data_IF_000761001705
#
_entry.id   IF_000761001705
#
_cell.length_a   1.000
_cell.length_b   1.000
_cell.length_c   1.000
_cell.angle_alpha   90.00
_cell.angle_beta   90.00
_cell.angle_gamma   90.00
#
_symmetry.space_group_name_H-M   'P 1'
#
loop_
_entity.id
_entity.type
_entity.pdbx_description
1 polymer ?
#
# COMPACT_ATOMS: atom_id res chain seq x y z
N UNK A 1 -11.16 8.72 3.55
CA UNK A 1 -11.24 8.38 5.12
C UNK A 1 -12.45 7.63 5.32
N UNK A 2 -12.99 8.55 4.99
CA UNK A 2 -15.17 7.77 5.50
C UNK A 2 -15.17 6.54 4.59
N UNK A 3 -15.38 6.42 3.50
CA UNK A 3 -15.04 5.28 2.65
C UNK A 3 -14.52 4.27 2.93
N UNK A 4 -13.07 4.41 3.57
CA UNK A 4 -11.96 2.87 3.22
C UNK A 4 -12.58 2.56 4.87
N UNK A 5 -12.32 3.61 6.26
CA UNK A 5 -13.54 2.96 7.24
C UNK A 5 -14.63 1.97 6.89
N UNK A 6 -15.55 2.86 6.26
CA UNK A 6 -16.83 1.89 5.67
C UNK A 6 -16.25 0.84 5.31
N UNK A 7 -15.50 0.82 4.50
CA UNK A 7 -15.46 -0.51 3.62
C UNK A 7 -14.58 -1.35 4.69
N UNK A 8 -13.94 -1.31 5.65
CA UNK A 8 -13.37 -1.72 6.55
C UNK A 8 -14.56 -2.55 7.38
N UNK A 9 -15.36 -1.80 7.88
CA UNK A 9 -16.84 -2.15 8.93
C UNK A 9 -17.50 -2.93 8.11
N UNK A 10 -17.82 -2.95 6.76
CA UNK A 10 -18.59 -3.50 6.28
C UNK A 10 -18.13 -4.79 5.85
N UNK A 11 -16.95 -5.21 5.15
CA UNK A 11 -16.21 -6.53 4.78
C UNK A 11 -15.73 -6.96 6.15
N UNK A 12 -15.68 -6.51 7.03
CA UNK A 12 -15.25 -6.99 8.43
C UNK A 12 -16.26 -7.78 8.80
N UNK A 13 -17.58 -7.86 8.75
CA UNK A 13 -18.91 -8.56 8.98
C UNK A 13 -18.63 -10.03 9.19
N UNK A 14 -18.93 -11.02 9.79
CA UNK A 14 -18.50 -12.32 9.77
C UNK A 14 -19.51 -13.14 8.29
N UNK A 15 -20.10 -12.38 7.98
CA UNK A 15 -20.98 -12.93 6.55
C UNK A 15 -20.37 -12.44 5.67
N UNK A 16 -19.49 -11.74 5.51
CA UNK A 16 -18.60 -11.65 3.85
C UNK A 16 -17.10 -11.65 3.99
N UNK A 17 -16.71 -11.77 5.00
CA UNK A 17 -15.11 -12.86 5.27
C UNK A 17 -15.14 -13.82 4.57
N UNK A 18 -16.43 -14.65 3.89
CA UNK A 18 -16.21 -16.38 3.60
C UNK A 18 -16.06 -16.05 2.23
N UNK A 19 -15.99 -14.88 1.51
CA UNK A 19 -15.61 -14.60 -0.01
C UNK A 19 -14.08 -13.74 0.22
N UNK A 20 -13.16 -14.68 -0.83
CA UNK A 20 -12.41 -14.16 -0.71
C UNK A 20 -11.19 -12.89 -1.81
N UNK A 21 -12.53 -12.91 -2.32
CA UNK A 21 -12.53 -11.70 -2.97
C UNK A 21 -12.65 -10.02 -1.49
N UNK A 22 -13.38 -10.47 -1.23
CA UNK A 22 -13.51 -9.39 0.10
C UNK A 22 -12.76 -9.42 0.73
N UNK A 23 -12.15 -10.17 1.05
CA UNK A 23 -10.68 -10.44 1.77
C UNK A 23 -9.91 -9.49 1.38
N UNK A 24 -9.36 -9.63 0.20
CA UNK A 24 -8.69 -8.29 -1.14
C UNK A 24 -9.12 -7.03 -0.52
N UNK A 25 -10.08 -6.78 -0.71
CA UNK A 25 -10.86 -5.30 -0.80
C UNK A 25 -10.72 -4.66 0.57
N UNK A 26 -10.50 -5.79 1.91
CA UNK A 26 -10.25 -5.32 3.40
C UNK A 26 -8.92 -4.61 3.48
N UNK A 27 -8.25 -5.74 2.34
CA UNK A 27 -6.40 -5.19 2.75
C UNK A 27 -5.92 -4.26 1.83
N UNK A 28 -6.43 -4.09 0.53
CA UNK A 28 -6.50 -2.69 0.15
C UNK A 28 -7.37 -1.42 1.16
N UNK A 29 -8.31 -1.89 1.26
CA UNK A 29 -8.95 -0.39 2.23
C UNK A 29 -8.10 0.11 3.82
N UNK A 30 -7.65 -0.99 4.21
CA UNK A 30 -6.16 -1.00 4.84
C UNK A 30 -5.28 0.12 4.75
N UNK A 31 -4.46 -0.87 3.61
CA UNK A 31 -3.28 -0.29 3.04
C UNK A 31 -3.84 1.35 2.61
N UNK A 32 -4.98 1.61 2.40
CA UNK A 32 -5.15 2.82 1.54
C UNK A 32 -5.48 3.98 2.86
N UNK A 33 -5.96 3.40 4.02
CA UNK A 33 -6.38 3.88 5.07
C UNK A 33 -4.56 4.55 5.72
N UNK A 34 -3.55 3.49 5.83
CA UNK A 34 -2.54 4.02 6.22
C UNK A 34 -1.70 4.75 5.31
N UNK A 35 -2.10 4.81 3.87
CA UNK A 35 -1.22 5.81 3.09
C UNK A 35 -1.89 6.76 2.94
N UNK A 36 -3.44 7.58 3.44
CA UNK A 36 -3.52 8.20 3.59
C UNK A 36 -3.08 9.33 5.23
N UNK A 37 -3.25 8.52 6.17
CA UNK A 37 -2.44 8.91 7.84
C UNK A 37 -1.10 9.21 7.12
N UNK A 38 0.03 8.28 6.61
CA UNK A 38 1.64 8.60 6.51
C UNK A 38 0.85 10.01 5.38
N UNK A 39 0.15 10.32 3.95
CA UNK A 39 0.78 11.39 4.21
C UNK A 39 0.10 12.40 4.50
N UNK A 40 -1.07 12.78 5.42
CA UNK A 40 -1.48 13.95 6.26
C UNK A 40 -0.69 14.30 7.48
N UNK A 41 -0.48 13.14 7.97
CA UNK A 41 0.48 13.55 9.26
C UNK A 41 1.52 14.82 8.94
N UNK A 42 2.11 13.89 7.87
CA UNK A 42 3.06 15.33 7.70
C UNK A 42 2.66 17.20 7.39
N UNK A 43 1.97 17.35 6.33
CA UNK A 43 1.67 18.64 6.01
C UNK A 43 0.87 18.85 7.47
N UNK A 44 0.35 18.43 8.14
CA UNK A 44 -0.43 18.63 9.66
C UNK A 44 0.60 19.03 10.48
N UNK A 45 1.68 18.56 10.78
CA UNK A 45 2.97 18.82 11.69
C UNK A 45 3.87 19.76 11.04
N UNK A 46 3.60 19.90 9.73
CA UNK A 46 3.85 21.33 9.15
C UNK A 46 3.56 22.34 9.30
N UNK A 47 2.81 22.37 9.74
CA UNK A 47 1.22 23.61 10.35
C UNK A 47 1.74 24.14 11.48
N UNK A 48 2.42 23.18 12.61
CA UNK A 48 3.15 23.88 13.65
C UNK A 48 4.04 23.91 13.86
N UNK A 49 4.89 23.79 12.64
CA UNK A 49 6.79 24.03 12.80
C UNK A 49 7.13 22.60 12.92
N UNK A 50 6.67 21.63 13.42
CA UNK A 50 6.88 19.90 14.16
C UNK A 50 6.70 18.93 13.03
N UNK A 51 7.65 19.33 12.34
CA UNK A 51 8.09 18.18 11.00
C UNK A 51 9.33 17.54 11.36
N UNK A 52 9.71 16.95 12.30
CA UNK A 52 10.46 15.96 12.59
C UNK A 52 10.85 15.50 11.11
N UNK A 53 10.18 14.88 10.13
CA UNK A 53 10.45 14.32 8.82
C UNK A 53 11.17 15.41 8.23
N UNK A 54 11.73 16.49 8.33
CA UNK A 54 12.56 17.52 7.48
C UNK A 54 13.40 17.68 8.25
N UNK A 55 14.04 17.08 9.44
CA UNK A 55 15.43 17.04 10.15
C UNK A 55 15.77 15.79 10.39
N UNK A 56 15.23 14.81 10.22
CA UNK A 56 15.89 13.43 10.42
C UNK A 56 15.61 12.64 9.33
N UNK A 57 16.80 12.18 8.56
CA UNK A 57 17.15 11.66 7.78
C UNK A 57 16.86 10.49 7.57
N UNK A 58 16.45 9.40 8.31
CA UNK A 58 15.75 8.16 8.59
C UNK A 58 13.80 8.47 8.77
N UNK A 59 13.65 8.81 9.17
CA UNK A 59 12.18 9.75 8.94
C UNK A 59 11.91 10.04 7.72
N UNK A 60 12.67 10.86 7.24
CA UNK A 60 12.47 11.09 6.08
C UNK A 60 11.83 9.68 5.09
N UNK A 61 12.80 8.89 5.10
CA UNK A 61 12.83 7.74 4.46
C UNK A 61 12.07 6.99 4.50
N UNK A 62 11.68 6.65 5.65
CA UNK A 62 10.83 5.60 6.00
C UNK A 62 9.19 6.23 5.39
N UNK A 63 8.91 7.81 5.78
CA UNK A 63 7.79 8.19 5.62
C UNK A 63 7.54 7.82 3.35
N UNK A 64 8.16 8.39 2.57
CA UNK A 64 8.35 7.85 0.85
C UNK A 64 7.94 6.48 0.98
N UNK A 65 9.05 5.43 1.92
CA UNK A 65 8.69 4.26 1.55
C UNK A 65 7.37 3.69 1.96
N UNK A 66 7.21 4.13 2.75
CA UNK A 66 6.02 3.21 3.65
C UNK A 66 4.71 3.55 2.76
N UNK A 67 5.05 5.25 2.40
CA UNK A 67 3.45 5.56 1.64
C UNK A 67 3.73 4.71 -0.04
N UNK A 68 4.79 4.84 -0.54
CA UNK A 68 5.03 4.21 -2.01
C UNK A 68 4.81 2.50 -2.10
N UNK A 69 4.97 1.83 -0.75
CA UNK A 69 4.49 0.42 -0.44
C UNK A 69 3.12 0.29 -0.33
N UNK A 70 2.33 1.29 0.84
CA UNK A 70 1.05 1.26 0.89
C UNK A 70 0.30 1.41 -0.72
N UNK A 71 0.51 2.73 -1.03
CA UNK A 71 -0.45 2.50 -2.38
C UNK A 71 -0.08 1.37 -3.56
N UNK A 72 0.27 0.95 -3.97
CA UNK A 72 1.08 -0.24 -4.52
C UNK A 72 0.68 -1.64 -4.04
N UNK A 73 0.27 -1.47 -2.68
CA UNK A 73 -0.06 -2.87 -1.99
C UNK A 73 -1.66 -2.38 -2.52
N UNK A 74 -2.53 -1.63 -2.22
CA UNK A 74 -3.92 -0.98 -2.91
C UNK A 74 -4.19 -1.32 -3.99
N UNK A 75 -3.14 -0.93 -4.93
CA UNK A 75 -3.27 -1.40 -6.52
C UNK A 75 -3.73 -2.88 -6.77
N UNK A 76 -2.57 -3.22 -5.77
CA UNK A 76 -2.49 -4.82 -6.24
C UNK A 76 -3.90 -5.94 -5.59
N UNK A 77 -4.02 -5.07 -4.33
CA UNK A 77 -5.02 -5.76 -3.97
C UNK A 77 -6.25 -5.85 -5.05
N UNK A 78 -6.69 -4.74 -5.16
CA UNK A 78 -7.81 -4.40 -6.11
C UNK A 78 -7.79 -5.13 -7.48
N UNK A 79 -6.02 -5.25 -8.06
CA UNK A 79 -6.23 -6.44 -8.75
C UNK A 79 -6.43 -7.64 -8.65
N UNK A 80 -6.07 -8.25 -7.85
CA UNK A 80 -6.26 -9.49 -7.29
C UNK A 80 -7.61 -9.80 -6.49
N UNK A 81 -8.21 -8.76 -6.25
CA UNK A 81 -9.87 -9.00 -6.01
C UNK A 81 -10.51 -8.90 -7.52
N UNK A 82 -9.93 -8.37 -8.97
CA UNK A 82 -10.42 -8.66 -9.91
C UNK A 82 -10.48 -10.21 -10.52
N UNK A 83 -8.97 -10.72 -10.28
CA UNK A 83 -8.80 -12.31 -10.50
C UNK A 83 -9.59 -12.68 -10.23
N UNK A 84 -9.78 -13.30 -8.95
CA UNK A 84 -10.43 -13.81 -7.80
C UNK A 84 -11.81 -14.22 -8.45
N UNK A 85 -12.47 -12.44 -8.55
CA UNK A 85 -13.77 -12.68 -9.16
C UNK A 85 -14.03 -13.26 -10.25
N UNK A 86 -12.96 -12.98 -11.16
CA UNK A 86 -12.61 -13.76 -12.34
C UNK A 86 -13.09 -15.39 -12.74
N UNK A 87 -11.97 -15.80 -11.68
CA UNK A 87 -12.31 -16.83 -11.18
C UNK A 87 -13.18 -17.92 -10.70
N UNK A 88 -14.06 -16.78 -9.26
CA UNK A 88 -15.29 -17.35 -9.20
C UNK A 88 -16.48 -17.54 -9.97
N UNK A 89 -16.24 -16.66 -11.18
CA UNK A 89 -17.78 -16.65 -12.34
C UNK A 89 -17.33 -17.61 -13.58
N UNK A 90 -16.17 -18.25 -13.25
CA UNK A 90 -15.61 -19.39 -14.90
C UNK A 90 -16.01 -20.46 -14.51
N UNK A 91 -16.58 -21.10 -15.73
CA UNK A 91 -17.60 -22.07 -15.34
C UNK A 91 -16.87 -23.74 -15.27
N UNK A 92 -15.34 -23.21 -15.58
CA UNK A 92 -14.60 -24.87 -15.53
C UNK A 92 -14.14 -24.56 -13.64
N UNK A 93 -14.34 -25.86 -13.50
CA UNK A 93 -14.37 -25.87 -11.87
C UNK A 93 -12.98 -25.98 -11.30
N UNK A 94 -11.85 -26.14 -11.85
CA UNK A 94 -10.54 -26.33 -11.71
C UNK A 94 -10.44 -24.80 -11.75
N UNK A 95 -10.56 -23.83 -12.08
CA UNK A 95 -10.90 -22.16 -11.80
C UNK A 95 -11.43 -21.91 -10.56
N UNK A 96 -12.21 -22.32 -10.61
CA UNK A 96 -13.16 -21.54 -9.73
C UNK A 96 -12.98 -22.11 -7.90
N UNK A 97 -12.44 -23.47 -8.18
CA UNK A 97 -11.39 -24.25 -6.56
C UNK A 97 -10.29 -23.38 -6.46
N UNK A 98 -9.20 -22.03 -7.19
CA UNK A 98 -8.63 -21.17 -7.41
C UNK A 98 -8.91 -19.89 -6.27
N UNK A 99 -10.80 -20.01 -6.51
CA UNK A 99 -11.37 -18.97 -5.46
C UNK A 99 -11.33 -19.27 -4.15
N UNK A 100 -10.46 -19.34 -3.78
CA UNK A 100 -10.62 -19.97 -1.94
C UNK A 100 -9.82 -19.51 -0.86
N UNK A 101 -10.62 -19.22 0.27
CA UNK A 101 -9.99 -18.17 1.50
C UNK A 101 -8.30 -18.22 1.70
N UNK A 102 -8.37 -19.29 1.75
CA UNK A 102 -6.96 -20.02 2.24
C UNK A 102 -5.70 -19.45 0.92
N UNK A 103 -6.09 -19.93 -0.22
CA UNK A 103 -5.13 -18.86 -1.50
C UNK A 103 -5.23 -17.60 -1.26
N UNK A 104 -6.15 -17.05 -1.02
CA UNK A 104 -6.11 -15.65 -0.61
C UNK A 104 -5.44 -15.24 0.15
N UNK A 105 -5.62 -15.46 1.56
CA UNK A 105 -4.66 -15.09 2.42
C UNK A 105 -3.31 -15.60 2.16
N UNK A 106 -3.14 -16.59 1.88
CA UNK A 106 -1.32 -16.72 1.13
C UNK A 106 -1.05 -15.64 0.15
N UNK A 107 -1.74 -15.14 -0.92
CA UNK A 107 -1.35 -13.98 -1.69
C UNK A 107 -1.37 -12.73 -1.04
N UNK A 108 -2.49 -12.68 -0.11
CA UNK A 108 -2.14 -11.06 0.62
C UNK A 108 -1.06 -11.27 1.37
N UNK A 109 -0.79 -12.45 1.66
CA UNK A 109 0.85 -12.34 2.81
C UNK A 109 1.79 -12.39 2.06
N UNK A 110 1.73 -13.13 0.95
CA UNK A 110 2.89 -12.90 -0.27
C UNK A 110 3.26 -11.86 -0.89
N UNK A 111 2.38 -11.44 -0.93
CA UNK A 111 2.36 -9.97 -1.64
C UNK A 111 3.05 -9.01 -0.99
N UNK A 112 2.42 -8.71 0.45
CA UNK A 112 2.37 -8.17 1.47
C UNK A 112 4.14 -8.12 1.89
N UNK A 113 4.64 -9.15 2.07
CA UNK A 113 5.85 -9.33 1.99
C UNK A 113 7.35 -9.43 1.18
N UNK A 114 6.77 -9.41 -0.12
CA UNK A 114 7.69 -9.20 -1.53
C UNK A 114 7.16 -7.72 -1.99
N UNK A 115 6.31 -7.06 -1.49
CA UNK A 115 6.23 -5.43 -1.88
C UNK A 115 7.31 -4.49 -0.67
N UNK A 116 6.97 -5.13 0.61
CA UNK A 116 8.24 -4.90 2.00
C UNK A 116 9.70 -5.12 1.19
N UNK A 117 9.64 -6.37 1.05
CA UNK A 117 11.18 -6.81 1.15
C UNK A 117 11.66 -5.92 -0.44
N UNK A 118 11.13 -6.46 -1.36
CA UNK A 118 11.54 -6.18 -2.92
C UNK A 118 11.44 -4.76 -3.52
N UNK A 119 10.25 -4.15 -3.11
CA UNK A 119 10.30 -2.84 -4.33
C UNK A 119 10.26 -1.69 -3.15
N UNK A 120 10.38 -0.52 -4.08
CA UNK A 120 11.04 0.52 -3.12
C UNK A 120 12.29 0.48 -2.40
N UNK A 121 12.93 -0.48 -2.25
CA UNK A 121 14.24 -0.45 -1.58
C UNK A 121 15.08 0.89 -1.60
N UNK A 122 15.04 0.71 -3.18
CA UNK A 122 15.54 2.01 -3.63
C UNK A 122 15.80 3.67 -2.66
N UNK A 123 14.48 3.43 -2.37
CA UNK A 123 13.98 4.73 -1.77
C UNK A 123 15.14 5.07 -0.24
N UNK A 124 15.28 4.29 -0.01
CA UNK A 124 16.33 4.35 1.23
C UNK A 124 17.73 5.14 1.13
N UNK A 125 18.32 4.73 -0.32
CA UNK A 125 19.69 5.53 -1.41
C UNK A 125 19.05 6.64 -1.71
N UNK A 126 17.91 6.93 -2.81
CA UNK A 126 17.71 7.99 -3.35
C UNK A 126 16.87 9.27 -2.63
N UNK A 127 16.46 9.37 -1.59
CA UNK A 127 15.82 10.20 -0.60
C UNK A 127 17.09 10.67 -0.06
N UNK A 128 17.21 12.19 0.11
CA UNK A 128 18.17 12.94 1.01
C UNK A 128 17.42 14.41 1.79
N UNK A 129 17.52 14.46 3.02
CA UNK A 129 17.57 15.84 3.31
C UNK A 129 18.56 16.83 2.65
N UNK A 130 18.31 17.79 1.66
CA UNK A 130 18.97 18.67 1.36
C UNK A 130 19.44 19.86 2.46
N UNK A 131 20.04 20.70 1.91
CA UNK A 131 20.67 22.12 2.85
C UNK A 131 19.38 22.61 3.06
N UNK A 132 18.21 23.20 2.51
CA UNK A 132 17.18 23.74 3.28
C UNK A 132 15.91 22.95 4.13
N UNK A 133 16.33 21.96 4.32
CA UNK A 133 15.84 20.81 5.62
C UNK A 133 15.01 20.18 4.64
N UNK A 134 14.67 20.28 3.19
CA UNK A 134 13.94 19.71 2.47
C UNK A 134 14.08 18.08 2.20
N UNK A 135 13.03 17.67 2.36
CA UNK A 135 13.82 15.77 2.52
C UNK A 135 13.23 16.13 0.52
N UNK A 136 14.30 15.52 -0.56
CA UNK A 136 13.78 15.38 -1.74
C UNK A 136 15.01 14.06 -2.07
N UNK A 137 14.16 13.88 -3.64
CA UNK A 137 15.52 13.08 -4.50
C UNK A 137 17.05 14.13 -4.40
N UNK A 138 17.89 12.74 -3.64
CA UNK A 138 19.20 13.10 -4.05
C UNK A 138 19.64 13.84 -5.62
N UNK A 139 19.05 12.83 -6.72
CA UNK A 139 19.49 13.01 -7.98
C UNK A 139 18.36 12.87 -8.76
N UNK A 140 18.73 13.85 -10.39
CA UNK A 140 17.43 13.48 -11.12
C UNK A 140 16.88 12.07 -11.65
N UNK A 141 18.08 11.47 -11.43
CA UNK A 141 18.36 10.17 -11.81
C UNK A 141 17.44 9.01 -10.90
N UNK A 142 17.11 9.41 -9.59
CA UNK A 142 16.50 9.14 -8.52
C UNK A 142 15.17 9.33 -8.87
N UNK A 143 14.81 10.67 -8.84
CA UNK A 143 13.51 10.98 -9.71
C UNK A 143 13.29 9.95 -10.67
N UNK A 144 13.58 9.84 -11.59
CA UNK A 144 13.40 9.55 -12.65
C UNK A 144 12.85 7.46 -12.41
N UNK A 145 14.00 6.77 -11.68
CA UNK A 145 13.28 5.49 -11.36
C UNK A 145 12.39 5.53 -10.31
N UNK A 146 11.87 6.50 -9.71
CA UNK A 146 10.56 6.48 -8.86
C UNK A 146 9.60 6.83 -9.95
N UNK A 147 9.55 7.31 -10.79
CA UNK A 147 8.38 8.20 -11.79
C UNK A 147 8.68 6.28 -12.90
N UNK A 148 9.08 5.69 -12.77
CA UNK A 148 9.08 4.90 -13.94
C UNK A 148 8.30 3.55 -13.36
N UNK A 149 8.55 3.27 -12.06
CA UNK A 149 7.94 2.66 -11.07
C UNK A 149 6.97 2.73 -10.21
N UNK A 150 6.52 3.93 -10.18
CA UNK A 150 4.76 4.40 -9.59
C UNK A 150 3.61 4.96 -11.11
#
# INVERSE_FOLDING_TARGET
TIGNLLNIMVFSRSSVRKNPCSLYFISGSIANFFSLYIGLITPFLALYNLDFTQQINFLCKIRFYLRFNTITLSTWYILFASIDRFLSTSMNVRYRSWSSIHIAKRIIILASIICFIFLYTQVFYCYSINQKNVCTYSSNICKLSVDIVL
#
